data_IF_211293710994
#
_entry.id   IF_211293710994
#
_cell.length_a   1.000
_cell.length_b   1.000
_cell.length_c   1.000
_cell.angle_alpha   90.00
_cell.angle_beta   90.00
_cell.angle_gamma   90.00
#
_symmetry.space_group_name_H-M   'P 1'
#
loop_
_entity.id
_entity.type
_entity.pdbx_description
1 polymer ?
#
# COMPACT_ATOMS: atom_id res chain seq x y z
N UNK A 1 -14.79 36.21 -19.74
CA UNK A 1 -15.70 34.90 -19.04
C UNK A 1 -15.02 34.75 -18.22
N UNK A 2 -15.12 34.49 -16.67
CA UNK A 2 -14.41 34.10 -15.52
C UNK A 2 -14.72 32.44 -15.13
N UNK A 3 -14.12 31.67 -14.97
CA UNK A 3 -14.01 30.67 -14.85
C UNK A 3 -14.86 30.24 -13.13
N UNK A 4 -15.74 29.18 -13.33
CA UNK A 4 -16.26 28.72 -12.16
C UNK A 4 -15.24 28.94 -10.56
N UNK A 5 -13.90 28.33 -10.58
CA UNK A 5 -13.09 28.70 -9.61
C UNK A 5 -13.21 30.01 -8.93
N UNK A 6 -12.96 30.97 -10.11
CA UNK A 6 -12.70 32.36 -9.98
C UNK A 6 -13.95 32.89 -9.13
N UNK A 7 -15.00 32.79 -9.57
CA UNK A 7 -16.18 33.17 -9.54
C UNK A 7 -16.52 32.68 -7.63
N UNK A 8 -16.14 31.89 -7.24
CA UNK A 8 -15.84 31.13 -5.57
C UNK A 8 -15.37 31.76 -4.75
N UNK A 9 -14.02 32.36 -5.21
CA UNK A 9 -12.95 32.63 -4.79
C UNK A 9 -13.10 34.13 -4.63
N UNK A 10 -13.96 35.04 -5.48
CA UNK A 10 -14.85 36.27 -5.67
C UNK A 10 -15.87 36.15 -4.42
N UNK A 11 -16.32 35.35 -4.74
CA UNK A 11 -17.53 35.29 -3.04
C UNK A 11 -17.06 35.08 -2.02
N UNK A 12 -15.98 34.24 -1.48
CA UNK A 12 -15.02 33.83 -0.39
C UNK A 12 -14.47 35.61 0.00
N UNK A 13 -14.10 35.86 -0.83
CA UNK A 13 -13.27 37.04 -0.55
C UNK A 13 -14.27 38.71 -0.66
N UNK A 14 -15.26 38.20 -0.85
CA UNK A 14 -16.31 39.28 -0.49
C UNK A 14 -16.26 40.18 -1.92
N UNK A 15 -15.83 39.85 -2.96
CA UNK A 15 -15.69 40.84 -4.44
C UNK A 15 -16.99 40.53 -5.18
N UNK A 16 -18.18 39.66 -4.44
CA UNK A 16 -19.20 39.85 -5.39
C UNK A 16 -20.58 40.31 -4.39
N UNK A 17 -21.57 41.29 -4.83
CA UNK A 17 -22.34 41.60 -4.37
C UNK A 17 -23.72 41.17 -3.37
N UNK A 18 -22.65 39.36 -3.13
CA UNK A 18 -23.30 38.52 -2.90
C UNK A 18 -23.10 37.85 -1.43
N UNK A 19 -23.25 37.49 -0.49
CA UNK A 19 -22.62 36.65 1.01
C UNK A 19 -22.68 35.46 0.57
N UNK A 20 -21.70 34.54 1.22
CA UNK A 20 -21.66 33.42 1.26
C UNK A 20 -22.94 32.71 1.66
N UNK A 21 -23.50 33.16 2.91
CA UNK A 21 -25.07 32.82 3.53
C UNK A 21 -26.32 33.02 2.63
N UNK A 22 -26.20 33.62 1.19
CA UNK A 22 -27.34 33.97 0.49
C UNK A 22 -27.06 32.93 -0.59
N UNK A 23 -25.59 31.79 -0.90
CA UNK A 23 -25.49 30.37 -1.84
C UNK A 23 -25.42 29.04 -0.88
N UNK A 24 -26.52 28.65 -0.08
CA UNK A 24 -26.33 27.29 1.05
C UNK A 24 -25.07 26.93 0.16
N UNK A 25 -25.16 25.88 -0.65
CA UNK A 25 -24.25 24.59 -1.83
C UNK A 25 -22.84 25.77 -1.50
N UNK A 26 -22.69 26.59 -1.29
CA UNK A 26 -21.22 27.09 -0.57
C UNK A 26 -20.38 26.82 0.49
N UNK A 27 -21.30 27.05 1.22
CA UNK A 27 -21.06 26.64 2.88
C UNK A 27 -21.14 24.83 2.95
N UNK A 28 -21.62 23.83 2.20
CA UNK A 28 -21.44 22.67 2.22
C UNK A 28 -20.05 21.80 1.49
N UNK A 29 -19.42 23.01 0.82
CA UNK A 29 -17.98 22.87 0.43
C UNK A 29 -17.28 22.96 1.93
N UNK A 30 -16.32 22.13 2.04
CA UNK A 30 -15.03 22.12 2.71
C UNK A 30 -14.02 22.97 2.06
N UNK A 31 -14.02 24.35 2.88
CA UNK A 31 -12.75 24.69 2.25
C UNK A 31 -11.32 23.28 2.56
N UNK A 32 -10.90 23.53 1.27
CA UNK A 32 -9.67 22.55 1.67
C UNK A 32 -8.07 23.19 1.95
N UNK A 33 -8.52 23.65 3.32
CA UNK A 33 -7.10 24.22 4.08
C UNK A 33 -5.81 23.14 3.28
N UNK A 34 -5.30 24.23 2.38
CA UNK A 34 -3.79 23.69 2.20
C UNK A 34 -3.04 23.63 3.51
N UNK A 35 -2.80 22.24 4.31
CA UNK A 35 -2.04 21.55 5.21
C UNK A 35 -0.79 21.98 4.69
N UNK A 36 -0.29 22.57 4.72
CA UNK A 36 1.39 22.75 4.99
C UNK A 36 2.10 21.38 5.57
N UNK A 37 1.66 20.57 5.19
CA UNK A 37 2.36 18.72 5.65
C UNK A 37 3.99 19.02 5.82
N UNK A 38 4.34 19.24 7.41
CA UNK A 38 6.12 19.22 7.50
C UNK A 38 6.45 18.32 7.33
N UNK A 39 5.80 16.65 7.59
CA UNK A 39 6.92 15.75 7.66
C UNK A 39 7.45 15.33 5.73
N UNK A 40 8.50 15.50 5.55
CA UNK A 40 9.52 15.40 4.21
C UNK A 40 10.48 13.93 4.76
N UNK A 41 10.15 13.79 5.84
CA UNK A 41 11.30 12.90 6.54
C UNK A 41 11.21 11.37 5.20
N UNK A 42 12.10 11.13 4.71
CA UNK A 42 12.67 10.10 4.28
C UNK A 42 13.08 8.89 5.14
N UNK A 43 12.48 7.83 5.25
CA UNK A 43 12.85 6.78 6.31
C UNK A 43 14.28 6.17 5.87
N UNK A 44 14.45 6.00 4.17
CA UNK A 44 15.44 5.02 3.90
C UNK A 44 15.53 5.77 2.59
N UNK A 45 16.28 4.75 1.64
CA UNK A 45 16.54 5.01 0.20
C UNK A 45 15.36 5.31 -0.25
N UNK A 46 15.31 6.66 -1.83
CA UNK A 46 14.34 7.12 -2.04
C UNK A 46 13.73 6.23 -3.36
N UNK A 47 12.51 5.75 -3.73
CA UNK A 47 12.04 5.04 -5.06
C UNK A 47 13.07 5.57 -6.00
N UNK A 48 13.40 6.93 -6.45
CA UNK A 48 14.10 7.36 -7.09
C UNK A 48 15.22 6.57 -7.37
N UNK A 49 15.91 6.04 -6.31
CA UNK A 49 17.06 5.32 -6.57
C UNK A 49 16.85 3.57 -6.90
N UNK A 50 15.71 3.52 -7.00
CA UNK A 50 15.59 2.27 -7.29
C UNK A 50 15.86 1.88 -8.71
N UNK A 51 16.27 0.38 -9.34
CA UNK A 51 16.57 -0.16 -10.45
C UNK A 51 15.74 -0.08 -11.36
N UNK A 52 15.72 0.34 -12.51
CA UNK A 52 14.77 1.00 -13.75
C UNK A 52 14.01 -0.34 -13.87
N UNK A 53 14.31 -1.40 -13.67
CA UNK A 53 14.19 -3.17 -14.08
C UNK A 53 12.74 -3.53 -13.37
N UNK A 54 12.65 -2.70 -12.70
CA UNK A 54 11.55 -2.99 -11.00
C UNK A 54 10.31 -2.27 -11.77
N UNK A 55 10.82 -1.17 -12.86
CA UNK A 55 9.77 -0.42 -13.72
C UNK A 55 9.21 -1.21 -14.80
N UNK A 56 10.20 -1.83 -15.57
CA UNK A 56 10.28 -2.88 -16.59
C UNK A 56 9.20 -3.90 -16.78
N UNK A 57 9.07 -4.49 -15.31
CA UNK A 57 7.98 -5.48 -15.37
C UNK A 57 8.76 -7.18 -16.02
N UNK A 58 9.96 -6.90 -16.02
CA UNK A 58 10.74 -8.00 -16.62
C UNK A 58 11.43 -9.06 -15.34
N UNK A 59 11.74 -8.58 -14.11
CA UNK A 59 12.35 -9.31 -13.38
C UNK A 59 11.26 -9.43 -12.29
N UNK A 60 10.87 -11.16 -12.12
CA UNK A 60 10.38 -11.11 -10.14
C UNK A 60 10.84 -10.87 -8.96
N UNK A 61 10.35 -10.49 -8.18
CA UNK A 61 10.77 -10.50 -6.57
C UNK A 61 10.98 -9.13 -6.22
N UNK A 62 10.01 -8.42 -6.61
CA UNK A 62 9.62 -6.88 -6.62
C UNK A 62 8.26 -6.67 -6.01
N UNK A 63 8.44 -6.29 -4.84
CA UNK A 63 7.24 -5.88 -4.07
C UNK A 63 6.80 -4.71 -3.36
N UNK A 64 5.88 -4.68 -3.54
CA UNK A 64 5.10 -3.67 -2.88
C UNK A 64 4.34 -3.18 -1.60
N UNK A 65 4.47 -2.81 -0.08
CA UNK A 65 4.18 -3.18 1.00
C UNK A 65 3.45 -2.09 1.23
N UNK A 66 2.37 -2.73 2.03
CA UNK A 66 1.29 -1.39 3.11
C UNK A 66 0.59 -1.94 4.68
N UNK A 67 -0.22 -1.28 4.99
CA UNK A 67 -0.81 -1.30 5.83
C UNK A 67 -2.50 -1.31 5.77
N UNK A 68 -3.37 -2.34 5.86
CA UNK A 68 -4.69 -2.04 5.98
C UNK A 68 -5.85 -1.83 6.82
N UNK A 69 -5.94 -0.67 7.25
CA UNK A 69 -6.39 -0.13 8.40
C UNK A 69 -8.02 -0.39 8.76
N UNK A 70 -8.85 -0.79 9.37
CA UNK A 70 -9.89 -0.84 10.12
C UNK A 70 -10.84 -0.25 10.32
N UNK A 71 -10.52 0.09 11.41
CA UNK A 71 -11.27 1.64 12.03
C UNK A 71 -9.95 2.59 12.31
N UNK A 72 -10.40 3.99 12.38
CA UNK A 72 -9.56 5.08 11.90
C UNK A 72 -9.51 5.26 13.52
N UNK A 73 -10.06 4.84 14.21
CA UNK A 73 -9.93 5.08 15.94
C UNK A 73 -9.26 3.88 16.56
N UNK A 74 -8.19 3.86 17.19
CA UNK A 74 -8.15 2.70 18.28
C UNK A 74 -6.48 2.48 17.84
N UNK A 75 -6.21 1.53 18.86
CA UNK A 75 -5.07 0.51 18.86
C UNK A 75 -5.23 -0.50 18.51
N UNK A 76 -5.74 -1.27 17.23
CA UNK A 76 -6.11 -2.59 17.03
C UNK A 76 -5.64 -2.65 15.55
N UNK A 77 -5.31 -4.45 15.34
CA UNK A 77 -4.90 -5.29 14.36
C UNK A 77 -5.30 -3.90 13.15
N UNK A 78 -4.35 -4.45 12.22
CA UNK A 78 -4.04 -4.45 11.31
C UNK A 78 -3.85 -5.07 9.80
N UNK A 79 -3.86 -5.27 9.03
CA UNK A 79 -3.59 -6.34 7.83
C UNK A 79 -2.14 -5.47 7.27
N UNK A 80 -0.77 -5.88 7.65
CA UNK A 80 0.27 -5.67 6.43
C UNK A 80 -0.02 -6.73 5.32
N UNK A 81 0.44 -5.67 3.86
CA UNK A 81 0.34 -6.50 2.91
C UNK A 81 1.51 -6.56 2.22
N UNK A 82 1.41 -7.37 1.13
CA UNK A 82 2.30 -7.42 0.23
C UNK A 82 2.02 -7.73 -1.35
N UNK A 83 2.30 -7.00 -2.28
CA UNK A 83 1.72 -7.32 -3.45
C UNK A 83 3.51 -7.55 -4.86
N UNK A 84 3.19 -8.38 -5.47
CA UNK A 84 4.35 -8.88 -6.41
C UNK A 84 4.02 -8.15 -7.31
N UNK A 85 5.03 -7.69 -8.40
CA UNK A 85 4.43 -6.52 -9.32
C UNK A 85 4.36 -7.15 -10.24
N UNK A 86 4.77 -8.37 -10.69
CA UNK A 86 4.27 -8.89 -12.45
C UNK A 86 3.73 -10.28 -11.81
N UNK A 87 3.16 -10.80 -11.25
CA UNK A 87 2.54 -11.73 -10.78
C UNK A 87 0.93 -11.61 -10.46
N UNK A 88 1.20 -10.11 -9.63
CA UNK A 88 0.19 -9.64 -8.59
C UNK A 88 0.08 -10.65 -7.98
N UNK A 89 0.65 -11.36 -7.13
CA UNK A 89 0.91 -12.36 -5.80
C UNK A 89 0.48 -11.38 -4.51
N UNK A 90 -0.54 -11.60 -3.47
CA UNK A 90 -1.42 -10.64 -2.69
C UNK A 90 -1.28 -11.94 -1.43
N UNK A 91 -0.29 -11.04 -0.55
CA UNK A 91 0.45 -11.56 1.13
C UNK A 91 -0.62 -10.29 2.05
N UNK A 92 -0.96 -11.30 3.01
CA UNK A 92 -1.96 -11.09 3.85
C UNK A 92 -1.71 -11.12 5.15
N UNK A 93 -1.12 -10.59 6.17
CA UNK A 93 -0.82 -10.64 7.49
C UNK A 93 -1.45 -10.03 8.34
N UNK A 94 -2.43 -10.99 9.21
CA UNK A 94 -2.73 -9.95 10.41
C UNK A 94 -2.11 -9.29 11.60
N UNK A 95 -1.24 -8.35 11.84
CA UNK A 95 -0.68 -8.05 13.06
C UNK A 95 -1.02 -6.99 14.14
N UNK A 96 -0.79 -7.26 15.13
CA UNK A 96 -1.52 -6.39 16.08
C UNK A 96 -1.86 -4.75 16.30
N UNK A 97 -0.89 -4.15 15.64
CA UNK A 97 -1.39 -2.50 15.49
C UNK A 97 -0.61 -2.68 14.70
N UNK A 98 -0.75 -1.08 14.23
CA UNK A 98 0.17 -0.23 12.97
C UNK A 98 1.18 0.78 13.36
N UNK A 99 2.72 -0.18 13.36
CA UNK A 99 3.46 0.38 14.43
C UNK A 99 4.87 -0.76 13.49
N UNK A 100 5.83 -0.03 13.91
CA UNK A 100 7.37 -0.52 13.25
C UNK A 100 7.69 -1.66 13.72
N UNK A 101 7.61 -2.23 15.30
CA UNK A 101 7.55 -3.52 16.21
C UNK A 101 6.73 -5.26 14.99
N UNK A 102 5.49 -4.80 14.86
CA UNK A 102 4.41 -5.39 13.92
C UNK A 102 4.59 -5.53 12.55
N UNK A 103 5.34 -4.88 12.03
CA UNK A 103 5.12 -5.11 10.86
C UNK A 103 6.63 -5.71 10.91
N UNK A 104 8.02 -5.20 11.50
CA UNK A 104 8.98 -5.94 11.77
C UNK A 104 9.07 -7.63 12.05
N UNK A 105 7.86 -7.75 12.72
CA UNK A 105 7.60 -9.66 13.25
C UNK A 105 7.13 -9.69 12.12
N UNK A 106 6.26 -9.58 11.23
CA UNK A 106 5.58 -10.04 9.93
C UNK A 106 7.13 -9.73 9.12
N UNK A 107 7.44 -9.55 8.71
CA UNK A 107 9.02 -9.24 7.86
C UNK A 107 9.63 -10.20 8.22
N UNK A 108 10.30 -10.86 9.68
CA UNK A 108 10.85 -12.19 10.29
C UNK A 108 10.13 -13.26 10.56
N UNK A 109 8.59 -13.16 10.09
CA UNK A 109 7.84 -14.64 9.80
C UNK A 109 7.79 -15.03 8.30
N UNK A 110 8.08 -13.93 7.27
CA UNK A 110 8.35 -14.23 6.09
C UNK A 110 9.79 -14.96 5.78
N UNK A 111 10.92 -14.18 6.43
CA UNK A 111 12.18 -14.27 6.35
C UNK A 111 12.50 -16.27 7.03
N UNK A 112 11.73 -16.23 7.82
CA UNK A 112 11.65 -17.53 8.59
C UNK A 112 11.27 -18.73 7.37
N UNK A 113 9.75 -18.71 6.79
CA UNK A 113 9.53 -19.01 5.95
C UNK A 113 10.04 -19.22 4.96
N UNK A 114 10.88 -18.42 4.33
CA UNK A 114 11.35 -18.31 3.03
C UNK A 114 12.75 -18.41 3.17
N UNK A 115 13.72 -18.79 4.39
CA UNK A 115 15.23 -18.92 4.66
C UNK A 115 15.92 -18.63 3.96
N UNK A 116 16.93 -18.86 3.20
CA UNK A 116 18.02 -18.79 2.69
C UNK A 116 17.70 -17.79 1.32
N UNK A 117 16.25 -18.61 0.81
CA UNK A 117 15.71 -17.97 -0.61
C UNK A 117 15.35 -16.70 -0.64
N UNK A 118 15.11 -16.02 0.52
CA UNK A 118 14.08 -14.70 0.81
C UNK A 118 14.63 -13.64 -0.02
N UNK A 119 15.97 -13.56 -0.08
CA UNK A 119 16.41 -12.28 -0.63
C UNK A 119 16.33 -12.38 -2.26
N UNK A 120 16.08 -13.82 -2.54
CA UNK A 120 15.83 -14.00 -4.32
C UNK A 120 14.21 -13.55 -4.36
N UNK A 121 13.42 -14.35 -3.37
CA UNK A 121 12.08 -14.01 -3.52
C UNK A 121 11.79 -12.25 -3.81
N UNK A 122 12.43 -11.72 -2.36
CA UNK A 122 12.10 -10.35 -2.04
C UNK A 122 13.16 -9.93 -2.67
N UNK A 123 13.96 -9.50 -4.00
CA UNK A 123 14.96 -8.71 -4.33
C UNK A 123 14.74 -7.34 -3.55
N UNK A 124 13.67 -6.49 -3.97
CA UNK A 124 13.39 -5.24 -3.67
C UNK A 124 11.73 -5.60 -2.66
N UNK A 125 11.83 -4.24 -1.99
CA UNK A 125 10.34 -4.04 -1.42
C UNK A 125 10.51 -2.30 -1.49
N UNK A 126 9.05 -2.32 -1.77
CA UNK A 126 8.99 -0.28 -1.83
C UNK A 126 7.72 -0.03 -0.92
N UNK A 127 7.86 0.50 -0.09
CA UNK A 127 6.71 1.06 1.06
C UNK A 127 6.62 2.40 1.10
N UNK A 128 5.65 2.99 1.32
CA UNK A 128 5.39 4.41 2.09
C UNK A 128 6.35 4.58 3.42
N UNK A 129 6.13 6.10 3.68
CA UNK A 129 6.81 6.69 4.52
C UNK A 129 5.64 6.45 5.86
N UNK A 130 4.85 5.73 6.13
CA UNK A 130 4.77 5.76 7.24
C UNK A 130 5.21 5.17 8.52
N UNK A 131 5.03 5.59 9.46
CA UNK A 131 5.67 5.97 11.01
C UNK A 131 5.81 3.73 11.13
N UNK A 132 4.95 3.15 10.45
CA UNK A 132 5.44 1.76 10.97
C UNK A 132 5.76 1.06 10.09
N UNK A 133 6.51 1.98 8.87
CA UNK A 133 8.08 1.54 8.03
C UNK A 133 9.30 1.66 8.76
N UNK A 134 9.24 2.34 10.23
CA UNK A 134 10.50 3.31 9.99
C UNK A 134 11.63 2.42 10.63
N UNK A 135 11.19 1.14 10.96
CA UNK A 135 12.70 -0.33 11.49
C UNK A 135 12.64 -0.94 9.67
N UNK A 136 11.61 -0.93 8.69
CA UNK A 136 11.18 -1.43 7.41
C UNK A 136 12.95 -1.67 7.18
N UNK A 137 14.11 -0.80 6.75
CA UNK A 137 15.25 -0.90 6.09
C UNK A 137 16.12 -1.91 6.71
N UNK A 138 15.93 -2.24 8.03
CA UNK A 138 16.40 -3.84 8.88
C UNK A 138 15.94 -4.92 7.82
N UNK A 139 15.29 -5.37 7.14
CA UNK A 139 15.42 -5.94 6.21
C UNK A 139 16.20 -6.29 5.12
N UNK A 140 17.17 -5.38 4.97
CA UNK A 140 17.80 -5.34 3.98
C UNK A 140 19.14 -5.96 4.94
N UNK A 141 19.59 -6.32 5.75
CA UNK A 141 20.57 -7.49 6.52
C UNK A 141 19.84 -9.16 5.77
N UNK A 142 18.94 -9.18 5.17
CA UNK A 142 18.78 -10.34 4.75
C UNK A 142 18.75 -10.82 3.62
N UNK A 143 19.18 -9.57 2.47
CA UNK A 143 19.91 -9.60 1.45
C UNK A 143 18.89 -8.77 0.16
N UNK A 144 17.54 -8.13 0.64
CA UNK A 144 16.47 -7.37 0.05
C UNK A 144 16.88 -6.19 0.03
N UNK A 145 16.09 -5.40 -0.77
CA UNK A 145 16.99 -3.69 -0.88
C UNK A 145 15.49 -3.55 -0.82
N UNK A 146 15.39 -1.83 0.47
CA UNK A 146 14.45 -1.56 0.51
C UNK A 146 14.61 0.14 0.41
N UNK A 147 13.28 0.36 -0.49
CA UNK A 147 13.02 1.91 -1.15
C UNK A 147 11.47 2.08 -0.33
N UNK A 148 11.80 3.61 -0.75
CA UNK A 148 10.66 4.43 -0.01
C UNK A 148 9.96 5.37 -1.25
N UNK A 149 8.49 5.40 -1.39
CA UNK A 149 7.66 5.88 -1.86
C UNK A 149 7.72 7.88 -1.40
N UNK A 150 7.57 8.57 -1.98
CA UNK A 150 7.63 9.88 -2.00
C UNK A 150 6.22 10.26 -1.04
N UNK A 151 6.73 10.92 -0.15
CA UNK A 151 5.52 11.65 0.74
C UNK A 151 4.01 12.21 -0.16
N UNK A 152 2.88 10.96 -0.38
CA UNK A 152 1.88 11.54 -0.60
C UNK A 152 1.58 11.47 -2.36
N UNK A 153 2.41 10.20 -2.71
CA UNK A 153 2.65 9.94 -3.65
C UNK A 153 2.07 8.56 -3.83
N UNK A 154 0.55 8.48 -3.76
CA UNK A 154 0.35 7.37 -3.45
C UNK A 154 0.09 5.99 -5.47
N UNK A 155 0.48 6.73 -6.13
CA UNK A 155 0.31 6.00 -7.67
C UNK A 155 1.55 5.38 -7.72
N UNK A 156 2.38 5.84 -6.95
CA UNK A 156 4.08 4.86 -7.49
C UNK A 156 3.97 4.28 -6.20
N UNK A 157 2.53 3.59 -5.84
CA UNK A 157 2.24 2.36 -5.12
C UNK A 157 1.14 1.48 -5.76
N UNK A 158 0.30 1.99 -6.96
CA UNK A 158 -0.97 1.53 -7.21
C UNK A 158 -1.40 0.29 -7.33
N UNK A 159 -0.15 -0.78 -7.16
CA UNK A 159 -0.57 -2.16 -7.04
C UNK A 159 -1.65 -2.65 -5.74
N UNK A 160 -0.26 -2.14 -4.49
CA UNK A 160 -1.65 -2.45 -3.24
C UNK A 160 -2.13 -1.34 -3.23
N UNK A 161 -2.42 -0.38 -3.94
CA UNK A 161 -3.78 0.95 -3.53
C UNK A 161 -4.83 -0.56 -4.11
N UNK A 162 -4.50 -1.13 -5.24
CA UNK A 162 -5.53 -1.62 -6.26
C UNK A 162 -6.19 -2.85 -5.54
N UNK A 163 -5.33 -3.51 -4.93
CA UNK A 163 -5.12 -5.03 -4.01
C UNK A 163 -5.66 -4.64 -2.53
N UNK A 164 -5.46 -4.09 -1.73
CA UNK A 164 -6.01 -3.49 -0.78
C UNK A 164 -7.42 -3.06 -1.16
N UNK A 165 -8.23 -2.27 -2.02
CA UNK A 165 -9.41 -1.82 -2.29
C UNK A 165 -10.08 -3.36 -2.86
N UNK A 166 -9.81 -4.56 -3.79
CA UNK A 166 -9.88 -5.57 -3.59
C UNK A 166 -10.36 -6.54 -1.90
N UNK A 167 -9.07 -6.71 -1.20
CA UNK A 167 -8.86 -6.76 -0.19
C UNK A 167 -10.42 -6.16 1.01
N UNK A 168 -10.97 -5.36 0.27
CA UNK A 168 -11.96 -4.08 1.17
C UNK A 168 -13.38 -4.95 0.78
N UNK A 169 -13.38 -6.01 -0.40
CA UNK A 169 -14.71 -6.78 -0.75
C UNK A 169 -14.77 -8.05 0.31
N UNK A 170 -14.06 -8.08 1.85
CA UNK A 170 -13.70 -8.89 2.52
C UNK A 170 -13.81 -8.35 3.81
N UNK A 171 -13.41 -6.83 3.60
CA UNK A 171 -13.12 -6.61 4.85
C UNK A 171 -13.65 -4.85 4.74
N UNK A 172 -14.43 -4.55 4.81
CA UNK A 172 -15.19 -3.20 4.78
C UNK A 172 -14.63 -2.13 5.68
N UNK A 173 -14.67 -1.28 4.42
CA UNK A 173 -13.83 0.61 5.27
C UNK A 173 -14.78 0.65 6.80
N UNK A 174 -14.10 0.81 7.64
CA UNK A 174 -14.54 1.31 8.93
C UNK A 174 -14.81 0.24 10.52
N UNK A 175 -14.65 -1.23 9.63
CA UNK A 175 -14.97 -2.69 10.50
C UNK A 175 -13.38 -2.77 10.81
N UNK A 176 -14.09 -3.52 12.36
CA UNK A 176 -12.76 -3.87 12.76
C UNK A 176 -11.84 -4.91 12.29
N UNK A 177 -10.26 -5.14 12.21
CA UNK A 177 -9.63 -5.91 11.91
C UNK A 177 -9.74 -7.49 12.84
N UNK A 178 -10.26 -6.82 14.34
CA UNK A 178 -10.15 -7.84 15.25
C UNK A 178 -11.37 -9.14 15.30
N UNK A 179 -12.66 -8.91 14.74
CA UNK A 179 -13.26 -9.57 14.56
C UNK A 179 -13.09 -10.70 13.43
N UNK A 180 -11.94 -10.23 12.86
CA UNK A 180 -11.25 -11.60 11.93
C UNK A 180 -10.08 -12.71 12.28
N UNK A 181 -10.10 -14.07 12.58
CA UNK A 181 -9.11 -14.20 12.36
C UNK A 181 -7.80 -14.48 11.93
N UNK A 182 -6.74 -14.72 12.06
CA UNK A 182 -5.30 -14.77 10.89
C UNK A 182 -5.88 -15.93 9.98
N UNK A 183 -6.63 -16.96 10.40
CA UNK A 183 -6.87 -17.93 9.21
C UNK A 183 -8.01 -17.75 7.66
N UNK A 184 -8.92 -16.77 8.36
CA UNK A 184 -9.70 -16.02 7.89
C UNK A 184 -8.75 -14.77 6.38
N UNK A 185 -7.77 -13.92 7.49
CA UNK A 185 -7.02 -12.98 6.73
C UNK A 185 -6.43 -13.61 5.68
N UNK A 186 -5.95 -14.94 5.78
CA UNK A 186 -5.08 -15.45 5.00
C UNK A 186 -5.75 -16.00 3.88
N UNK A 187 -7.66 -16.51 4.16
CA UNK A 187 -8.33 -17.53 3.14
C UNK A 187 -8.53 -16.46 2.27
N UNK A 188 -9.12 -14.63 2.72
CA UNK A 188 -9.37 -13.84 2.15
C UNK A 188 -8.32 -13.30 0.53
N UNK A 189 -6.90 -13.75 1.11
CA UNK A 189 -5.42 -13.23 0.51
C UNK A 189 -5.43 -14.23 -0.75
N UNK A 190 -5.68 -15.70 -0.46
CA UNK A 190 -5.82 -16.70 -1.69
C UNK A 190 -7.44 -17.15 -2.04
N UNK A 191 -8.19 -16.08 -1.70
CA UNK A 191 -9.44 -16.18 -2.67
C UNK A 191 -9.16 -14.62 -3.63
N UNK A 192 -7.94 -13.80 -3.16
CA UNK A 192 -7.54 -12.62 -4.55
C UNK A 192 -6.95 -13.84 -5.16
N UNK A 193 -5.65 -14.46 -4.61
CA UNK A 193 -4.76 -15.14 -5.70
C UNK A 193 -4.95 -16.47 -6.32
N UNK A 194 -6.25 -16.99 -6.32
CA UNK A 194 -6.70 -17.91 -7.19
C UNK A 194 -7.82 -17.34 -7.88
N UNK A 195 -7.91 -16.34 -8.21
CA UNK A 195 -8.82 -15.50 -9.51
C UNK A 195 -8.07 -15.01 -10.62
N UNK A 196 -8.65 -15.45 -11.86
CA UNK A 196 -7.42 -15.73 -12.91
C UNK A 196 -7.45 -14.14 -13.57
N UNK A 197 -6.70 -13.52 -13.77
CA UNK A 197 -6.42 -11.96 -14.60
C UNK A 197 -6.44 -11.60 -15.74
N UNK A 198 -7.20 -10.67 -16.39
CA UNK A 198 -7.12 -10.77 -18.05
C UNK A 198 -5.48 -9.77 -18.31
N UNK A 199 -4.91 -8.98 -16.97
CA UNK A 199 -3.55 -8.52 -17.06
C UNK A 199 -2.65 -9.85 -17.21
N UNK A 200 -3.11 -11.22 -16.43
CA UNK A 200 -1.98 -11.78 -16.77
C UNK A 200 -2.63 -13.23 -17.52
N UNK A 201 -3.30 -12.93 -18.79
CA UNK A 201 -3.43 -13.86 -19.42
C UNK A 201 -4.49 -15.06 -19.11
N UNK A 202 -5.30 -14.15 -18.01
CA UNK A 202 -5.85 -15.03 -17.31
C UNK A 202 -5.41 -16.18 -16.86
N UNK A 203 -4.35 -16.17 -16.37
CA UNK A 203 -3.68 -16.98 -15.34
C UNK A 203 -3.98 -16.29 -13.71
N UNK A 204 -4.20 -17.13 -13.09
CA UNK A 204 -4.34 -16.47 -11.54
C UNK A 204 -2.66 -16.00 -10.82
N UNK A 205 -2.87 -15.08 -10.60
CA UNK A 205 -1.08 -14.80 -9.10
C UNK A 205 -0.59 -15.92 -8.75
N UNK A 206 -1.27 -17.05 -7.99
CA UNK A 206 -1.41 -18.06 -7.35
C UNK A 206 -0.31 -18.87 -8.76
N UNK A 207 -0.53 -19.27 -9.85
CA UNK A 207 -0.16 -20.06 -10.58
C UNK A 207 1.13 -19.52 -11.03
N UNK A 208 1.23 -18.06 -11.81
CA UNK A 208 2.64 -17.61 -11.32
C UNK A 208 3.39 -17.47 -10.52
N UNK A 209 3.00 -17.24 -9.35
CA UNK A 209 4.14 -17.00 -8.39
C UNK A 209 4.84 -18.15 -8.09
N UNK A 210 3.78 -19.88 -8.12
CA UNK A 210 4.33 -20.47 -8.07
C UNK A 210 5.39 -21.29 -9.50
N UNK A 211 4.92 -21.18 -10.05
CA UNK A 211 6.25 -20.68 -11.42
C UNK A 211 7.62 -20.08 -10.82
N UNK A 212 7.27 -19.18 -10.31
CA UNK A 212 8.48 -18.16 -10.14
C UNK A 212 9.37 -19.15 -8.65
N UNK A 213 8.81 -19.26 -7.70
CA UNK A 213 9.16 -20.19 -6.44
C UNK A 213 9.78 -21.52 -6.97
N UNK A 214 9.14 -22.14 -7.83
CA UNK A 214 9.91 -23.61 -8.52
C UNK A 214 11.43 -22.69 -9.16
N UNK A 215 11.46 -22.00 -9.86
CA UNK A 215 12.51 -21.51 -10.39
C UNK A 215 13.43 -20.81 -9.62
N UNK A 216 13.38 -20.54 -8.02
CA UNK A 216 14.29 -20.24 -7.08
C UNK A 216 14.71 -21.41 -6.31
N UNK A 217 13.68 -22.28 -6.43
CA UNK A 217 14.06 -23.46 -5.85
C UNK A 217 15.11 -24.78 -6.63
N UNK A 218 14.51 -24.48 -7.71
CA UNK A 218 15.32 -25.51 -8.71
C UNK A 218 17.39 -24.88 -8.92
N UNK A 219 17.15 -23.66 -8.36
CA UNK A 219 18.50 -22.66 -8.81
C UNK A 219 19.15 -22.61 -7.44
#
# INVERSE_FOLDING_TARGET
>A
MVCTKTLYNMLWNGKLPLTVFEVPRVLSRKQHRKWNRKNKRMLGRSIEERPAIVDEHEELGHWEADTVVGQRQGKEAVVFTMVERITNHYIAIKIPGRNSTSVRQAMSQLHEEYGDRFARVFKTITADNGPEFETFSEAEAWGTKVYFAHPYSSWERLRNERHNGMLREYIPKGESIERYTDEEILSFADALNSRPRRVLEYHTPEELFDRFLDSVYAS
#
